data_IF_508200165190
#
_entry.id   IF_508200165190
#
_cell.length_a   1.000
_cell.length_b   1.000
_cell.length_c   1.000
_cell.angle_alpha   90.00
_cell.angle_beta   90.00
_cell.angle_gamma   90.00
#
_symmetry.space_group_name_H-M   'P 1'
#
loop_
_entity.id
_entity.type
_entity.pdbx_description
1 polymer ?
#
# COMPACT_ATOMS: atom_id res chain seq x y z
N UNK A 1 18.17 11.29 6.09
CA UNK A 1 16.80 11.88 7.02
C UNK A 1 16.20 12.06 6.28
N UNK A 2 15.37 10.69 6.14
CA UNK A 2 13.83 10.12 5.39
C UNK A 2 13.75 8.94 6.14
N UNK A 3 13.12 8.99 6.77
CA UNK A 3 12.23 7.19 7.56
C UNK A 3 12.01 6.88 6.37
N UNK A 4 12.20 5.72 5.67
CA UNK A 4 12.09 4.57 5.16
C UNK A 4 11.65 3.37 6.39
N UNK A 5 11.94 3.71 7.57
CA UNK A 5 11.56 2.14 8.54
C UNK A 5 10.25 2.37 9.21
N UNK A 6 9.13 2.39 8.76
CA UNK A 6 7.95 1.97 9.06
C UNK A 6 7.38 1.28 8.42
N UNK A 7 8.02 0.08 7.45
CA UNK A 7 7.63 -0.32 6.53
C UNK A 7 8.12 -2.03 6.95
N UNK A 8 8.84 -2.57 8.28
CA UNK A 8 9.69 -3.15 8.30
C UNK A 8 8.93 -4.84 8.12
N UNK A 9 7.74 -4.72 7.73
CA UNK A 9 6.49 -5.86 7.06
C UNK A 9 5.46 -5.54 5.90
N UNK A 10 5.78 -4.09 5.62
CA UNK A 10 4.77 -4.03 4.40
C UNK A 10 5.59 -3.52 3.16
N UNK A 11 5.18 -4.03 1.93
CA UNK A 11 5.67 -3.69 0.98
C UNK A 11 4.69 -3.19 -0.21
N UNK A 12 5.35 -1.68 -0.09
CA UNK A 12 4.24 -0.13 -1.01
C UNK A 12 4.97 -0.16 -2.00
N UNK A 13 3.86 -0.01 -3.02
CA UNK A 13 4.20 -0.31 -4.78
C UNK A 13 3.04 0.59 -5.48
N UNK A 14 2.29 1.21 -5.13
CA UNK A 14 1.30 1.71 -5.79
C UNK A 14 0.80 3.19 -5.16
N UNK A 15 0.53 4.68 -5.80
CA UNK A 15 -0.28 5.26 -5.15
C UNK A 15 -1.58 4.81 -4.95
N UNK A 16 -2.19 5.30 -4.33
CA UNK A 16 -3.80 5.37 -3.65
C UNK A 16 -4.08 6.89 -4.42
N UNK A 17 -5.27 6.44 -5.00
CA UNK A 17 -5.68 7.92 -6.21
C UNK A 17 -7.24 7.51 -6.02
N UNK A 18 -8.05 8.57 -5.77
CA UNK A 18 -9.44 8.34 -5.41
C UNK A 18 -10.20 8.52 -6.61
N UNK A 19 -10.80 7.12 -6.96
CA UNK A 19 -11.29 6.87 -8.29
C UNK A 19 -10.68 6.62 -9.00
N UNK A 20 -9.42 6.14 -8.94
CA UNK A 20 -8.80 4.99 -9.92
C UNK A 20 -7.83 4.25 -9.23
N UNK A 21 -7.14 4.31 -8.49
CA UNK A 21 -6.72 2.90 -7.03
C UNK A 21 -6.83 3.22 -6.15
N UNK A 22 -7.99 2.43 -5.28
CA UNK A 22 -8.53 2.53 -3.72
C UNK A 22 -7.90 1.07 -3.46
N UNK A 23 -8.39 1.11 -2.07
CA UNK A 23 -8.21 0.13 -0.91
C UNK A 23 -8.75 -1.27 -1.94
N UNK A 24 -9.36 -1.41 -3.15
CA UNK A 24 -9.51 -2.31 -3.25
C UNK A 24 -8.61 -2.99 -4.38
N UNK A 25 -8.49 -2.03 -5.28
CA UNK A 25 -7.43 -2.94 -6.20
C UNK A 25 -6.02 -3.02 -5.84
N UNK A 26 -5.68 -2.23 -3.93
CA UNK A 26 -4.36 -2.23 -3.41
C UNK A 26 -4.70 -3.34 -2.77
N UNK A 27 -5.70 -4.35 -2.32
CA UNK A 27 -6.14 -5.37 -1.67
C UNK A 27 -6.04 -6.31 -2.81
N UNK A 28 -6.60 -6.58 -3.84
CA UNK A 28 -6.46 -7.95 -4.74
C UNK A 28 -5.22 -7.31 -5.23
N UNK A 29 -4.11 -6.39 -5.63
CA UNK A 29 -3.02 -6.69 -6.26
C UNK A 29 -2.20 -7.17 -5.56
N UNK A 30 -2.62 -6.81 -3.59
CA UNK A 30 -1.58 -7.31 -2.47
C UNK A 30 -1.82 -8.76 -2.48
N UNK A 31 -3.00 -9.34 -2.33
CA UNK A 31 -3.41 -10.98 -3.03
C UNK A 31 -2.68 -11.57 -3.63
N UNK A 32 -2.56 -10.62 -5.24
CA UNK A 32 -2.36 -11.42 -6.41
C UNK A 32 -0.43 -11.70 -6.30
N UNK A 33 0.20 -10.34 -5.31
CA UNK A 33 1.56 -10.86 -5.27
C UNK A 33 1.79 -11.86 -3.67
N UNK A 34 0.90 -12.58 -3.10
CA UNK A 34 0.60 -13.51 -2.74
C UNK A 34 1.38 -12.54 -0.61
N UNK A 35 0.69 -11.73 0.04
CA UNK A 35 0.52 -11.00 0.47
C UNK A 35 -1.05 -11.80 1.23
N UNK A 36 -0.82 -11.58 2.37
CA UNK A 36 -2.57 -11.83 3.25
C UNK A 36 -3.45 -10.19 3.14
N UNK A 37 -2.51 -9.40 2.96
CA UNK A 37 -3.55 -7.99 3.36
C UNK A 37 -3.04 -6.65 2.50
N UNK A 38 -3.94 -6.00 2.11
CA UNK A 38 -3.66 -4.71 1.36
C UNK A 38 -4.42 -3.94 1.73
N UNK A 39 -3.55 -2.43 2.10
CA UNK A 39 -4.58 -0.72 2.39
C UNK A 39 -3.72 0.10 1.51
N UNK A 40 -4.30 1.13 1.44
CA UNK A 40 -3.89 2.74 1.16
C UNK A 40 -3.37 3.19 2.12
N UNK A 41 -2.29 3.36 2.62
CA UNK A 41 -2.07 3.73 3.93
C UNK A 41 -1.84 5.51 3.30
N UNK A 42 -2.84 6.28 4.46
CA UNK A 42 -2.20 7.94 3.97
C UNK A 42 -1.16 7.69 4.15
N UNK A 43 -0.21 8.78 3.03
CA UNK A 43 0.91 9.72 3.29
C UNK A 43 0.91 10.63 3.11
N UNK A 44 2.04 11.65 3.93
CA UNK A 44 2.05 12.82 4.30
C UNK A 44 1.84 13.84 2.76
N UNK A 45 2.11 13.49 1.90
CA UNK A 45 1.53 14.00 0.26
C UNK A 45 0.89 12.98 -0.86
N UNK A 46 0.64 11.73 -0.65
CA UNK A 46 0.09 11.18 -1.14
C UNK A 46 -0.18 9.41 -0.23
N UNK A 47 -1.35 8.72 -0.59
CA UNK A 47 -1.93 7.65 0.05
C UNK A 47 -0.71 6.69 -0.77
N UNK A 48 -0.69 5.54 0.04
CA UNK A 48 -0.13 4.67 -0.98
C UNK A 48 0.03 3.29 -0.05
N UNK A 49 -0.65 2.10 -1.58
CA UNK A 49 -1.21 0.77 -1.27
C UNK A 49 0.56 0.20 -0.48
N UNK A 50 0.10 -0.78 0.42
CA UNK A 50 1.00 -1.26 1.33
C UNK A 50 0.41 -2.36 1.73
N UNK A 51 1.07 -3.71 1.08
CA UNK A 51 0.63 -5.20 1.38
C UNK A 51 1.08 -5.41 3.03
N UNK A 52 0.56 -6.14 3.33
CA UNK A 52 1.11 -6.80 4.55
C UNK A 52 0.91 -8.50 4.29
N UNK A 53 1.82 -9.02 5.32
CA UNK A 53 1.70 -10.38 4.97
C UNK A 53 1.24 -10.94 6.99
#
# INVERSE_FOLDING_TARGET
MFSQNICMWRDCFARCSPGYYERFECFHDCITKGYDDGNCVPGPKTGRCCCTR
#
